data_IF_239038281223
#
_entry.id   IF_239038281223
#
_cell.length_a   1.000
_cell.length_b   1.000
_cell.length_c   1.000
_cell.angle_alpha   90.00
_cell.angle_beta   90.00
_cell.angle_gamma   90.00
#
_symmetry.space_group_name_H-M   'P 1'
#
loop_
_entity.id
_entity.type
_entity.pdbx_description
1 polymer ?
#
# COMPACT_ATOMS: atom_id res chain seq x y z
N UNK A 1 -2.82 4.00 3.58
CA UNK A 1 -1.80 5.08 4.02
C UNK A 1 -2.78 6.51 4.20
N UNK A 2 -2.51 7.31 5.41
CA UNK A 2 -2.86 8.30 5.90
C UNK A 2 -2.63 9.63 5.27
N UNK A 3 -3.31 10.59 4.72
CA UNK A 3 -3.34 11.59 4.19
C UNK A 3 -4.13 12.73 5.18
N UNK A 4 -2.96 13.86 6.06
CA UNK A 4 -3.26 14.75 6.64
C UNK A 4 -3.16 16.05 6.28
N UNK A 5 -4.43 17.14 6.37
CA UNK A 5 -4.71 18.07 5.44
C UNK A 5 -4.57 19.40 7.24
N UNK A 6 -3.88 20.59 6.74
CA UNK A 6 -4.01 21.69 7.24
C UNK A 6 -4.72 22.35 7.16
N UNK A 7 -5.97 23.06 6.68
CA UNK A 7 -6.80 23.34 6.04
C UNK A 7 -6.38 25.27 5.96
N UNK A 8 -5.88 25.52 7.38
CA UNK A 8 -5.75 27.01 6.89
C UNK A 8 -4.52 27.04 6.41
N UNK A 9 -3.03 26.42 6.57
CA UNK A 9 -2.18 26.66 5.69
C UNK A 9 -2.43 25.93 4.13
N UNK A 10 -3.16 25.10 3.83
CA UNK A 10 -3.75 24.00 2.50
C UNK A 10 -2.43 23.21 2.59
N UNK A 11 -1.99 23.00 3.39
CA UNK A 11 -0.53 21.76 3.46
C UNK A 11 -1.78 20.49 3.78
N UNK A 12 -0.73 19.59 2.94
CA UNK A 12 -1.37 18.21 2.78
C UNK A 12 -0.17 17.56 2.92
N UNK A 13 0.17 16.58 3.83
CA UNK A 13 1.31 15.23 4.14
C UNK A 13 0.75 14.17 4.39
N UNK A 14 0.93 13.18 3.42
CA UNK A 14 0.96 11.62 3.54
C UNK A 14 2.28 11.07 4.67
N UNK A 15 1.45 10.11 5.67
CA UNK A 15 2.29 9.98 6.97
C UNK A 15 2.37 7.96 6.18
N UNK A 16 3.86 8.46 6.38
CA UNK A 16 5.00 7.02 6.22
C UNK A 16 5.58 6.60 7.60
N UNK A 17 5.39 5.16 7.89
CA UNK A 17 5.71 4.34 9.11
C UNK A 17 7.58 4.73 9.06
N UNK A 18 8.35 4.87 10.18
CA UNK A 18 9.67 4.57 9.70
C UNK A 18 9.82 3.48 11.28
N UNK A 19 11.44 3.02 11.56
CA UNK A 19 11.37 1.97 11.96
C UNK A 19 10.73 2.01 13.75
N UNK A 20 10.69 3.27 14.08
CA UNK A 20 10.23 3.95 15.67
C UNK A 20 9.83 5.29 15.24
N UNK A 21 9.07 5.40 14.46
CA UNK A 21 8.33 6.97 14.09
C UNK A 21 7.34 6.62 13.06
N UNK A 22 6.70 8.02 13.22
CA UNK A 22 5.99 8.37 11.77
C UNK A 22 6.57 9.39 10.79
N UNK A 23 6.82 9.70 9.79
CA UNK A 23 7.38 10.66 8.70
C UNK A 23 5.88 11.19 7.68
N UNK A 24 6.30 12.64 8.58
CA UNK A 24 5.50 12.96 7.40
C UNK A 24 5.66 14.16 6.09
N UNK A 25 5.68 13.70 4.86
CA UNK A 25 5.73 13.63 3.41
C UNK A 25 4.77 14.83 3.27
N UNK A 26 5.36 16.37 3.01
CA UNK A 26 4.20 16.93 2.57
C UNK A 26 3.99 16.86 0.64
N UNK A 27 3.25 16.75 -0.16
CA UNK A 27 2.18 16.27 -0.85
C UNK A 27 1.31 16.77 -1.83
N UNK A 28 1.35 17.33 -2.70
CA UNK A 28 0.00 17.61 -3.67
C UNK A 28 -0.84 16.52 -3.97
N UNK A 29 -0.52 15.61 -4.12
CA UNK A 29 -1.38 14.00 -4.12
C UNK A 29 -2.38 14.15 -2.65
N UNK A 30 -3.67 14.15 -2.97
CA UNK A 30 -4.99 14.20 -2.17
C UNK A 30 -5.25 12.91 -2.13
N UNK A 31 -5.17 11.92 -3.13
CA UNK A 31 -5.25 10.72 -3.20
C UNK A 31 -5.29 9.75 -2.26
N UNK A 32 -6.27 9.12 -1.66
CA UNK A 32 -6.66 8.17 -0.48
C UNK A 32 -6.06 6.86 -1.01
N UNK A 33 -4.90 6.36 -0.81
CA UNK A 33 -4.94 5.18 -0.94
C UNK A 33 -4.57 4.04 0.25
N UNK A 34 -5.50 2.56 0.11
CA UNK A 34 -5.72 1.79 1.08
C UNK A 34 -5.59 0.36 0.63
N UNK A 35 -4.73 -0.44 1.04
CA UNK A 35 -4.09 -1.98 1.04
C UNK A 35 -5.56 -2.72 1.22
N UNK A 36 -5.88 -3.82 0.54
CA UNK A 36 -6.69 -4.69 0.94
C UNK A 36 -6.29 -5.92 1.74
N UNK A 37 -6.80 -6.55 2.92
CA UNK A 37 -6.85 -7.07 3.90
C UNK A 37 -7.30 -8.27 3.96
N UNK A 38 -8.48 -8.19 3.43
CA UNK A 38 -9.61 -9.50 3.56
C UNK A 38 -11.21 -9.10 2.38
N UNK A 39 -11.51 -10.24 1.99
CA UNK A 39 -12.97 -9.82 0.90
C UNK A 39 -13.85 -11.06 1.80
N UNK A 40 -14.75 -10.38 1.31
CA UNK A 40 -16.44 -11.30 1.75
C UNK A 40 -16.98 -11.02 0.56
N UNK A 41 -17.75 -11.97 0.31
CA UNK A 41 -19.15 -11.69 -0.86
C UNK A 41 -20.34 -11.42 0.23
N UNK A 42 -21.33 -10.38 -0.76
CA UNK A 42 -22.69 -10.39 -0.15
C UNK A 42 -23.40 -10.05 -1.04
N UNK A 43 -24.00 -11.38 -1.44
CA UNK A 43 -24.98 -11.11 -2.73
C UNK A 43 -24.24 -10.87 -4.27
N UNK A 44 -24.86 -10.00 -4.93
CA UNK A 44 -24.05 -9.54 -6.20
C UNK A 44 -22.31 -8.93 -5.91
N UNK A 45 -22.57 -8.19 -4.68
CA UNK A 45 -21.13 -7.88 -4.61
C UNK A 45 -20.30 -8.26 -3.60
N UNK A 46 -18.78 -7.82 -3.96
CA UNK A 46 -17.97 -7.91 -2.73
C UNK A 46 -17.47 -7.16 -1.86
N UNK A 47 -17.73 -6.89 -0.35
CA UNK A 47 -16.95 -6.45 0.28
C UNK A 47 -15.29 -6.85 0.70
N UNK A 48 -14.91 -5.95 0.83
CA UNK A 48 -13.47 -5.55 0.89
C UNK A 48 -12.98 -4.91 2.08
N UNK A 49 -12.38 -5.59 3.34
CA UNK A 49 -11.77 -4.82 4.29
C UNK A 49 -10.42 -3.97 4.31
N UNK A 50 -10.15 -3.41 4.82
CA UNK A 50 -8.97 -2.04 4.35
C UNK A 50 -8.10 -2.51 5.92
N UNK A 51 -6.58 -2.26 5.58
CA UNK A 51 -6.07 -2.33 6.86
C UNK A 51 -6.11 -1.11 7.55
N UNK A 52 -6.31 0.48 7.86
CA UNK A 52 -7.22 1.22 8.40
C UNK A 52 -8.35 0.88 9.04
N UNK A 53 -8.97 -0.36 9.06
CA UNK A 53 -10.37 -0.75 9.52
C UNK A 53 -11.53 -0.36 8.79
N UNK A 54 -11.63 0.49 7.75
CA UNK A 54 -12.46 0.50 6.85
C UNK A 54 -13.08 -0.47 5.82
N UNK A 55 -14.28 -0.34 5.23
CA UNK A 55 -14.54 -1.39 4.33
C UNK A 55 -14.96 -0.69 3.16
N UNK A 56 -15.13 -1.35 1.64
CA UNK A 56 -15.66 -1.01 0.40
C UNK A 56 -16.45 -2.27 -0.08
N UNK A 57 -17.29 -1.67 -0.37
CA UNK A 57 -18.46 -2.51 -1.35
C UNK A 57 -18.55 -2.59 -2.49
N UNK A 58 -18.34 -3.12 -3.71
CA UNK A 58 -18.28 -2.62 -5.08
C UNK A 58 -18.77 -3.98 -5.82
N UNK A 59 -19.09 -4.08 -7.06
CA UNK A 59 -19.66 -5.35 -7.72
C UNK A 59 -18.43 -5.79 -8.36
N UNK A 60 -17.39 -4.92 -8.50
CA UNK A 60 -15.45 -5.04 -9.10
C UNK A 60 -15.09 -6.58 -8.03
N UNK A 61 -14.51 -6.94 -8.77
CA UNK A 61 -13.11 -8.08 -8.58
C UNK A 61 -11.81 -7.63 -8.29
N UNK A 62 -11.40 -7.58 -7.17
CA UNK A 62 -9.91 -7.43 -6.75
C UNK A 62 -9.55 -8.71 -5.77
N UNK A 63 -8.29 -8.95 -5.25
CA UNK A 63 -7.57 -9.56 -4.85
C UNK A 63 -7.01 -9.04 -3.20
N UNK A 64 -7.01 -9.96 -2.83
CA UNK A 64 -6.32 -9.46 -1.22
C UNK A 64 -4.91 -9.26 -1.34
N UNK A 65 -4.58 -8.05 -0.79
CA UNK A 65 -3.02 -7.80 -0.90
C UNK A 65 -2.73 -6.25 -2.12
N UNK A 66 -4.16 -6.22 -2.82
CA UNK A 66 -4.03 -5.22 -4.09
C UNK A 66 -4.08 -3.81 -2.92
N UNK A 67 -3.79 -3.13 -3.25
CA UNK A 67 -3.88 -1.32 -3.17
C UNK A 67 -5.14 -0.79 -4.00
N UNK A 68 -5.43 -0.24 -3.35
CA UNK A 68 -7.05 1.09 -3.90
C UNK A 68 -6.60 2.20 -3.94
N UNK A 69 -6.68 2.95 -4.47
CA UNK A 69 -6.22 4.39 -4.97
C UNK A 69 -7.82 5.22 -5.35
N UNK A 70 -7.85 6.19 -4.48
CA UNK A 70 -9.58 6.49 -4.35
C UNK A 70 -9.36 8.29 -5.27
N UNK A 71 -9.83 8.08 -6.35
CA UNK A 71 -10.15 9.31 -6.33
C UNK A 71 -11.71 9.41 -7.40
N UNK A 72 -11.72 10.59 -8.36
CA UNK A 72 -13.03 10.36 -9.31
C UNK A 72 -13.42 8.99 -9.60
N UNK A 73 -12.64 8.25 -10.09
CA UNK A 73 -12.16 6.93 -10.04
C UNK A 73 -11.82 5.69 -9.54
N UNK A 74 -11.97 4.76 -8.90
CA UNK A 74 -11.04 3.88 -8.25
C UNK A 74 -10.10 3.21 -9.11
N UNK A 75 -9.00 3.18 -8.67
CA UNK A 75 -7.60 2.28 -9.46
C UNK A 75 -7.12 1.39 -8.51
N UNK A 76 -6.63 0.55 -9.07
CA UNK A 76 -5.95 -0.86 -7.96
C UNK A 76 -4.67 -1.02 -8.83
N UNK A 77 -3.64 -1.09 -7.93
CA UNK A 77 -2.81 -1.39 -7.71
C UNK A 77 -1.74 -2.64 -7.27
N UNK A 78 -1.41 -3.49 -7.92
CA UNK A 78 -0.97 -4.64 -7.37
C UNK A 78 0.40 -4.68 -6.70
N UNK A 79 0.87 -6.07 -6.19
CA UNK A 79 2.13 -6.50 -6.31
C UNK A 79 3.08 -7.01 -6.99
N UNK A 80 3.87 -6.97 -8.15
CA UNK A 80 4.16 -7.34 -9.16
C UNK A 80 5.79 -6.76 -9.60
N UNK A 81 6.30 -8.05 -10.26
CA UNK A 81 7.77 -7.51 -10.32
C UNK A 81 7.92 -6.48 -10.84
N UNK A 82 8.73 -5.78 -10.96
CA UNK A 82 9.32 -4.17 -11.54
C UNK A 82 8.28 -3.28 -10.63
N UNK A 83 7.73 -3.88 -9.81
CA UNK A 83 6.95 -2.52 -9.43
C UNK A 83 7.45 -1.84 -8.21
N UNK A 84 7.20 -0.99 -8.08
CA UNK A 84 7.73 0.41 -6.80
C UNK A 84 6.49 -0.42 -5.64
N UNK A 85 7.01 -0.12 -4.32
CA UNK A 85 6.30 -0.32 -2.83
C UNK A 85 7.05 0.08 -2.06
N UNK A 86 5.94 0.69 -1.04
CA UNK A 86 6.84 1.00 0.28
C UNK A 86 6.22 -0.10 1.04
N UNK A 87 7.25 -0.28 2.24
CA UNK A 87 8.02 -1.45 3.33
C UNK A 87 6.69 -0.74 4.08
N UNK A 88 5.67 -1.16 4.84
CA UNK A 88 4.97 -0.69 5.87
C UNK A 88 5.33 -1.16 7.49
N UNK A 89 6.41 -1.89 7.76
CA UNK A 89 6.77 -2.57 8.97
C UNK A 89 7.96 -3.00 8.62
N UNK A 90 8.48 -3.31 9.67
CA UNK A 90 10.32 -3.50 10.41
C UNK A 90 11.29 -2.79 10.31
N UNK A 91 12.45 -3.27 10.06
CA UNK A 91 13.95 -2.78 9.90
C UNK A 91 13.87 -1.76 9.09
N UNK A 92 13.27 -1.65 7.98
CA UNK A 92 13.07 -0.96 6.26
C UNK A 92 11.77 -0.49 6.45
N UNK A 93 10.91 -0.11 7.16
CA UNK A 93 9.71 0.53 7.45
C UNK A 93 10.14 1.90 6.51
N UNK A 94 8.92 2.00 6.13
CA UNK A 94 9.65 3.65 5.20
C UNK A 94 10.02 3.95 4.16
N UNK A 95 10.92 2.69 3.36
CA UNK A 95 11.47 2.69 2.39
C UNK A 95 10.98 2.34 1.05
N UNK A 96 10.97 2.51 -0.11
CA UNK A 96 10.44 2.51 -1.31
C UNK A 96 11.53 1.47 -1.94
N UNK A 97 10.71 0.39 -1.84
CA UNK A 97 11.39 -1.13 -2.72
C UNK A 97 10.89 -1.27 -3.72
N UNK A 98 11.40 -1.69 -5.07
CA UNK A 98 11.15 -2.24 -6.01
C UNK A 98 11.08 -3.99 -6.27
N UNK A 99 10.31 -4.67 -6.52
CA UNK A 99 9.97 -6.09 -6.28
C UNK A 99 10.35 -6.51 -7.55
N UNK A 100 11.39 -7.82 -7.31
CA UNK A 100 12.57 -7.76 -7.98
C UNK A 100 12.07 -9.41 -8.36
N UNK A 101 11.41 -10.44 -7.31
CA UNK A 101 10.88 -11.66 -7.68
C UNK A 101 9.92 -12.10 -6.29
N UNK A 102 8.63 -12.67 -6.64
CA UNK A 102 7.17 -13.15 -6.00
C UNK A 102 7.50 -14.36 -5.61
N UNK A 103 7.68 -15.04 -4.43
CA UNK A 103 7.55 -16.43 -3.62
C UNK A 103 7.04 -16.87 -3.23
N UNK A 104 5.74 -17.48 -4.14
CA UNK A 104 4.41 -18.29 -3.29
C UNK A 104 4.83 -19.43 -2.39
N UNK A 105 4.00 -18.97 -1.20
CA UNK A 105 5.06 -20.26 -0.08
C UNK A 105 3.69 -21.23 0.52
N UNK A 106 2.46 -21.03 -0.62
CA UNK A 106 1.70 -21.86 -0.19
C UNK A 106 0.90 -22.01 0.94
N UNK A 107 1.08 -22.89 2.21
CA UNK A 107 0.60 -22.61 3.67
C UNK A 107 1.56 -21.42 4.65
N UNK A 108 2.22 -20.77 4.16
CA UNK A 108 2.98 -19.89 4.83
C UNK A 108 3.00 -18.39 4.22
N UNK A 109 2.57 -17.34 4.49
CA UNK A 109 2.62 -16.02 3.95
C UNK A 109 3.59 -16.42 3.29
N UNK A 110 3.14 -15.83 1.49
CA UNK A 110 3.90 -14.93 0.91
C UNK A 110 4.69 -14.56 0.88
N UNK A 111 6.47 -14.17 0.19
CA UNK A 111 7.54 -13.48 0.41
C UNK A 111 7.69 -12.15 -0.70
N UNK A 112 8.63 -11.83 -1.02
CA UNK A 112 9.19 -11.31 -2.12
C UNK A 112 10.58 -10.73 -2.09
N UNK A 113 11.62 -10.89 -3.05
CA UNK A 113 12.56 -9.95 -2.97
C UNK A 113 12.96 -8.66 -3.39
N UNK A 114 13.26 -8.02 -2.69
CA UNK A 114 12.96 -6.34 -2.83
C UNK A 114 14.50 -5.98 -2.64
N UNK A 115 14.55 -4.74 -3.75
CA UNK A 115 15.42 -3.89 -3.70
C UNK A 115 15.40 -2.45 -3.01
N UNK A 116 16.17 -2.03 -2.60
CA UNK A 116 16.37 -0.95 -2.23
C UNK A 116 17.60 -0.13 -2.67
N UNK A 117 18.01 1.38 -2.20
CA UNK A 117 18.73 1.58 -2.79
C UNK A 117 20.45 1.23 -2.16
N UNK A 118 19.87 0.95 -0.63
CA UNK A 118 20.76 0.12 0.17
C UNK A 118 21.31 -0.90 0.34
N UNK A 119 20.00 -1.95 -0.03
CA UNK A 119 20.36 -3.20 0.10
C UNK A 119 19.32 -4.19 -0.84
N UNK A 120 19.48 -5.36 -1.35
CA UNK A 120 18.22 -6.94 -1.70
C UNK A 120 18.20 -7.22 -0.44
N UNK A 121 16.98 -7.76 -0.13
CA UNK A 121 16.29 -8.83 1.08
C UNK A 121 14.96 -9.37 0.49
N UNK A 122 14.58 -10.59 1.37
CA UNK A 122 13.47 -11.10 1.38
C UNK A 122 12.37 -10.42 2.17
N UNK A 123 11.70 -10.00 2.07
CA UNK A 123 10.24 -9.48 3.16
C UNK A 123 8.92 -10.20 3.20
N UNK A 124 7.88 -10.15 3.54
CA UNK A 124 6.48 -10.74 3.24
C UNK A 124 5.55 -9.72 2.79
N UNK A 125 5.33 -10.02 1.75
CA UNK A 125 4.32 -9.46 1.20
C UNK A 125 3.15 -8.44 1.52
N UNK A 126 2.43 -8.88 2.53
CA UNK A 126 1.55 -8.30 3.24
C UNK A 126 2.08 -7.70 4.08
N UNK A 127 3.34 -7.24 3.94
CA UNK A 127 4.42 -5.64 4.97
C UNK A 127 4.50 -4.81 3.52
N UNK A 128 4.00 -5.18 2.04
CA UNK A 128 4.57 -4.48 1.61
C UNK A 128 3.40 -3.71 0.85
N UNK A 129 3.18 -2.16 0.12
CA UNK A 129 2.57 -1.35 -0.06
C UNK A 129 2.44 -1.31 -1.52
N UNK A 130 2.25 -1.68 -2.77
CA UNK A 130 2.07 -1.04 -3.93
C UNK A 130 1.38 0.37 -4.00
N UNK A 131 2.38 1.16 -4.72
CA UNK A 131 2.16 2.54 -4.76
C UNK A 131 1.68 2.89 -6.13
N UNK A 132 1.88 2.27 -6.92
CA UNK A 132 1.15 2.30 -8.28
C UNK A 132 1.96 3.84 -8.81
N UNK A 133 0.75 4.70 -9.11
CA UNK A 133 0.89 5.87 -9.61
C UNK A 133 0.96 7.06 -8.32
N UNK A 134 1.04 6.54 -6.95
CA UNK A 134 0.99 7.66 -6.01
C UNK A 134 2.50 8.28 -5.98
N UNK A 135 2.30 9.73 -5.38
CA UNK A 135 3.74 10.52 -4.89
C UNK A 135 3.20 9.72 -3.31
N UNK A 136 4.86 9.49 -3.33
CA UNK A 136 5.35 8.81 -2.20
C UNK A 136 6.52 9.33 -1.53
N UNK A 137 6.61 10.46 -0.91
CA UNK A 137 8.15 10.75 -0.28
C UNK A 137 9.16 11.79 -1.35
N UNK A 138 9.70 12.40 -1.29
CA UNK A 138 10.67 13.09 -2.20
C UNK A 138 12.01 12.57 -1.72
#
# INVERSE_FOLDING_TARGET
MDLVEITETGESFRVLPRAESLEFHETEDDRRAVKITGKRAEGENNIYSFHNGENYRTDEEYSTGTTLIFNDEVKSAEIAEGEETIILDGKHSGKIATVEELHGRGMRSDTATVETDESEFEIRQDKLFATGDLEVGQ
#
